data_IF_556522194685
#
_entry.id   IF_556522194685
#
_cell.length_a   1.000
_cell.length_b   1.000
_cell.length_c   1.000
_cell.angle_alpha   90.00
_cell.angle_beta   90.00
_cell.angle_gamma   90.00
#
_symmetry.space_group_name_H-M   'P 1'
#
loop_
_entity.id
_entity.type
_entity.pdbx_description
1 polymer ?
#
# COMPACT_ATOMS: atom_id res chain seq x y z
N UNK A 1 -11.50 4.37 13.71
CA UNK A 1 -10.49 4.75 12.57
C UNK A 1 -11.52 6.13 12.21
N UNK A 2 -12.37 6.90 12.52
CA UNK A 2 -12.60 8.13 12.09
C UNK A 2 -12.18 9.47 12.94
N UNK A 3 -12.29 9.12 14.13
CA UNK A 3 -11.13 10.62 15.25
C UNK A 3 -9.63 9.93 14.63
N UNK A 4 -8.88 9.16 14.53
CA UNK A 4 -7.87 8.99 13.82
C UNK A 4 -7.69 10.42 12.49
N UNK A 5 -8.78 9.72 11.50
CA UNK A 5 -8.84 10.37 9.97
C UNK A 5 -9.06 11.79 10.86
N UNK A 6 -9.88 12.62 11.53
CA UNK A 6 -10.08 13.85 11.67
C UNK A 6 -9.37 14.27 12.75
N UNK A 7 -8.37 13.53 13.45
CA UNK A 7 -6.78 14.07 14.57
C UNK A 7 -5.80 14.59 13.10
N UNK A 8 -6.02 14.01 12.23
CA UNK A 8 -5.15 14.49 10.81
C UNK A 8 -5.47 15.30 10.06
N UNK A 9 -6.65 15.82 10.19
CA UNK A 9 -7.31 16.87 9.37
C UNK A 9 -7.94 16.08 8.40
N UNK A 10 -8.27 14.36 8.17
CA UNK A 10 -9.15 14.09 6.91
C UNK A 10 -10.54 14.09 7.29
N UNK A 11 -11.20 14.16 6.26
CA UNK A 11 -12.76 14.17 6.21
C UNK A 11 -13.62 12.66 5.62
N UNK A 12 -14.05 12.26 6.52
CA UNK A 12 -14.74 11.09 5.82
C UNK A 12 -15.64 11.41 4.97
N UNK A 13 -15.39 10.50 3.97
CA UNK A 13 -16.70 11.66 2.94
C UNK A 13 -17.61 10.16 2.73
N UNK A 14 -17.27 9.35 2.70
CA UNK A 14 -18.43 8.25 2.70
C UNK A 14 -17.94 6.85 3.88
N UNK A 15 -19.10 5.42 4.06
CA UNK A 15 -18.97 4.35 4.93
C UNK A 15 -19.53 3.56 3.34
N UNK A 16 -18.56 2.45 3.33
CA UNK A 16 -18.57 1.81 1.64
C UNK A 16 -18.76 0.25 2.33
N UNK A 17 -19.57 -0.11 2.98
CA UNK A 17 -19.56 -1.67 3.60
C UNK A 17 -19.09 -1.68 4.68
N UNK A 18 -17.93 -2.30 4.88
CA UNK A 18 -16.64 -1.94 5.78
C UNK A 18 -15.38 -1.46 5.66
N UNK A 19 -15.68 -0.85 4.41
CA UNK A 19 -14.68 0.49 4.31
C UNK A 19 -14.72 2.23 4.60
N UNK A 20 -14.13 2.59 4.78
CA UNK A 20 -14.03 4.04 5.44
C UNK A 20 -12.96 4.98 3.99
N UNK A 21 -14.04 5.73 3.13
CA UNK A 21 -13.56 6.55 1.84
C UNK A 21 -13.44 7.87 2.53
N UNK A 22 -11.81 8.39 2.84
CA UNK A 22 -11.54 9.73 3.47
C UNK A 22 -10.75 10.79 2.38
N UNK A 23 -10.62 11.87 2.54
CA UNK A 23 -10.11 12.79 1.89
C UNK A 23 -9.29 13.78 2.63
N UNK A 24 -7.79 13.95 2.64
CA UNK A 24 -6.92 14.72 2.92
C UNK A 24 -6.93 16.09 2.13
N UNK A 25 -7.02 17.55 2.23
CA UNK A 25 -6.58 18.77 1.86
C UNK A 25 -7.68 19.12 0.76
N UNK A 26 -8.51 18.81 1.23
CA UNK A 26 -10.15 19.57 0.84
C UNK A 26 -11.25 19.13 1.73
N UNK A 27 -12.39 20.31 1.90
CA UNK A 27 -12.45 21.44 1.10
C UNK A 27 -11.24 22.31 1.66
N UNK A 28 -10.68 22.29 2.67
CA UNK A 28 -9.46 23.09 3.35
C UNK A 28 -8.43 22.84 2.86
N UNK A 29 -7.46 23.37 2.03
CA UNK A 29 -6.33 22.96 1.06
C UNK A 29 -5.80 23.26 2.32
N UNK A 30 -4.48 21.74 2.15
CA UNK A 30 -3.22 21.33 3.12
C UNK A 30 -2.41 20.90 2.39
N UNK A 31 -1.17 21.59 2.18
CA UNK A 31 -0.05 21.43 1.54
C UNK A 31 0.77 19.97 1.86
N UNK A 32 0.40 19.78 2.95
CA UNK A 32 1.25 18.78 3.82
C UNK A 32 0.31 17.41 3.67
N UNK A 33 -0.92 17.59 3.13
CA UNK A 33 -1.86 16.74 3.01
C UNK A 33 -1.61 14.78 2.96
N UNK A 34 -0.62 14.90 1.87
CA UNK A 34 0.16 13.24 1.55
C UNK A 34 0.94 13.19 2.65
N UNK A 35 1.60 13.84 3.74
CA UNK A 35 2.02 13.63 5.06
C UNK A 35 0.49 13.28 6.04
N UNK A 36 0.07 14.10 5.87
CA UNK A 36 -1.38 13.68 6.95
C UNK A 36 -2.15 12.50 6.63
N UNK A 37 -2.39 12.09 5.21
CA UNK A 37 -3.05 10.66 4.62
C UNK A 37 -2.27 9.62 5.19
N UNK A 38 -0.64 9.91 5.08
CA UNK A 38 0.35 8.55 5.73
C UNK A 38 -0.05 8.53 6.78
N UNK A 39 0.48 9.55 7.84
CA UNK A 39 0.29 9.33 9.26
C UNK A 39 -0.61 8.68 9.50
N UNK A 40 -2.29 9.04 9.12
CA UNK A 40 -3.00 8.95 9.37
C UNK A 40 -3.43 7.04 9.32
N UNK A 41 -3.32 6.79 8.17
CA UNK A 41 -2.94 5.07 7.73
C UNK A 41 -2.12 4.54 8.50
N UNK A 42 -0.47 5.25 8.92
CA UNK A 42 -0.34 4.46 9.60
C UNK A 42 -0.62 4.36 11.07
N UNK A 43 -1.53 5.62 12.18
CA UNK A 43 -1.78 5.35 12.78
C UNK A 43 -3.05 4.59 13.40
N UNK A 44 -3.72 4.26 12.27
CA UNK A 44 -5.20 3.07 12.02
C UNK A 44 -4.50 2.09 11.95
N UNK A 45 -3.71 1.44 11.60
CA UNK A 45 -3.12 0.42 11.36
C UNK A 45 -1.96 0.01 13.11
N UNK A 46 -1.81 1.24 13.71
CA UNK A 46 -1.21 0.64 14.88
C UNK A 46 -2.57 0.74 15.72
N UNK A 47 -3.61 1.10 16.05
CA UNK A 47 -4.86 0.97 16.37
C UNK A 47 -5.31 0.17 16.34
N UNK A 48 -5.17 -0.35 14.89
CA UNK A 48 -6.21 -1.61 15.05
C UNK A 48 -4.91 -3.05 15.84
N UNK A 49 -3.80 -2.90 15.65
CA UNK A 49 -2.75 -3.83 16.30
C UNK A 49 -2.93 -3.70 18.25
N UNK A 50 -3.59 -2.77 18.43
CA UNK A 50 -3.76 -2.35 19.68
C UNK A 50 -5.03 -3.07 20.31
N UNK A 51 -5.93 -2.69 19.19
CA UNK A 51 -7.32 -3.29 19.46
C UNK A 51 -7.31 -5.27 19.20
N UNK A 52 -6.54 -5.61 18.55
CA UNK A 52 -6.30 -7.01 18.53
C UNK A 52 -5.46 -7.42 19.75
N UNK A 53 -4.77 -6.70 20.05
CA UNK A 53 -3.87 -6.81 21.84
C UNK A 53 -5.05 -7.21 22.66
N UNK A 54 -6.21 -6.36 22.68
CA UNK A 54 -7.11 -6.63 23.21
C UNK A 54 -8.23 -7.33 23.88
N UNK A 55 -8.44 -7.84 22.31
CA UNK A 55 -9.25 -8.73 21.76
C UNK A 55 -8.62 -9.99 22.37
N UNK A 56 -7.36 -10.43 21.82
CA UNK A 56 -7.07 -11.31 22.37
C UNK A 56 -6.72 -11.96 23.93
N UNK A 57 -6.41 -10.91 24.61
CA UNK A 57 -7.33 -11.18 25.75
C UNK A 57 -8.33 -11.54 26.44
N UNK A 58 -9.24 -11.54 25.42
CA UNK A 58 -11.02 -11.72 25.63
C UNK A 58 -11.33 -12.78 24.56
N UNK A 59 -10.54 -13.41 23.99
CA UNK A 59 -10.43 -14.66 22.89
C UNK A 59 -11.39 -14.07 22.01
N UNK A 60 -11.65 -12.50 21.87
CA UNK A 60 -12.36 -12.54 20.25
C UNK A 60 -11.12 -12.32 19.13
N UNK A 61 -12.36 -12.32 18.13
CA UNK A 61 -11.52 -13.13 17.06
C UNK A 61 -10.52 -11.60 16.74
N UNK A 62 -9.06 -11.74 15.72
CA UNK A 62 -8.65 -10.38 15.45
C UNK A 62 -9.19 -9.82 13.99
N UNK A 63 -9.05 -8.66 13.94
CA UNK A 63 -9.41 -7.80 12.85
C UNK A 63 -8.12 -7.54 12.28
N UNK A 64 -8.51 -7.44 11.04
CA UNK A 64 -7.13 -6.68 9.88
C UNK A 64 -7.77 -5.56 8.80
N UNK A 65 -7.18 -4.65 8.93
CA UNK A 65 -7.57 -3.62 7.97
C UNK A 65 -6.42 -3.39 6.84
N UNK A 66 -6.44 -2.76 5.92
CA UNK A 66 -5.75 -2.42 4.18
C UNK A 66 -5.94 -1.39 4.05
N UNK A 67 -4.90 -0.24 3.75
CA UNK A 67 -5.45 0.78 3.33
C UNK A 67 -4.08 1.05 1.91
N UNK A 68 -4.53 1.97 0.87
CA UNK A 68 -4.58 2.58 -0.35
C UNK A 68 -4.76 4.29 0.64
N UNK A 69 -2.93 4.75 -0.11
CA UNK A 69 -3.31 6.26 -0.24
C UNK A 69 -2.44 6.60 -1.48
N UNK A 70 -3.39 7.64 -2.25
CA UNK A 70 -2.89 8.30 -3.57
C UNK A 70 -2.73 10.01 -3.60
N UNK A 71 -2.37 10.61 -4.03
CA UNK A 71 -2.27 11.76 -4.34
C UNK A 71 -2.06 12.75 -5.65
N UNK A 72 -3.60 12.70 -6.19
CA UNK A 72 -3.95 13.27 -7.56
C UNK A 72 -4.72 14.44 -7.30
N UNK A 73 -5.17 14.81 -8.76
CA UNK A 73 -6.28 15.35 -9.01
C UNK A 73 -7.59 15.12 -9.19
N UNK A 74 -8.14 15.65 -8.19
CA UNK A 74 -9.54 15.31 -7.85
C UNK A 74 -10.73 16.18 -7.62
N UNK A 75 -11.89 16.26 -8.23
CA UNK A 75 -12.93 17.10 -8.04
C UNK A 75 -13.49 17.17 -7.10
N UNK A 76 -14.27 18.00 -6.16
CA UNK A 76 -14.66 17.96 -4.90
C UNK A 76 -15.66 18.93 -4.66
N UNK A 77 -17.16 18.44 -4.15
CA UNK A 77 -18.11 19.15 -4.19
C UNK A 77 -18.86 18.85 -3.70
N UNK A 78 -20.17 19.46 -3.35
CA UNK A 78 -21.38 19.23 -3.28
C UNK A 78 -22.23 18.58 -4.41
N UNK A 79 -22.26 17.57 -4.49
CA UNK A 79 -23.03 16.61 -5.97
C UNK A 79 -24.09 15.77 -5.78
N UNK A 80 -24.74 15.67 -6.85
CA UNK A 80 -26.37 14.75 -6.13
C UNK A 80 -27.60 16.04 -6.92
N UNK A 81 -28.70 15.58 -6.28
CA UNK A 81 -29.95 15.86 -6.65
C UNK A 81 -30.44 16.79 -5.50
N UNK A 82 -30.64 18.27 -5.79
CA UNK A 82 -31.35 19.43 -5.12
C UNK A 82 -31.86 18.83 -3.44
N UNK A 83 -32.60 17.75 -3.81
CA UNK A 83 -33.30 16.66 -2.22
C UNK A 83 -32.18 15.98 -1.66
N UNK A 84 -31.30 15.81 -2.04
CA UNK A 84 -30.23 14.79 -1.64
C UNK A 84 -28.46 15.20 -2.40
N UNK A 85 -28.55 15.81 -1.31
CA UNK A 85 -26.66 16.30 -1.60
C UNK A 85 -26.01 15.75 -0.83
N UNK A 86 -24.98 15.64 -1.49
CA UNK A 86 -23.44 14.93 -0.57
C UNK A 86 -22.45 15.16 -0.75
N UNK A 87 -21.31 15.37 -0.23
CA UNK A 87 -20.11 16.10 -0.26
C UNK A 87 -19.33 14.75 -0.99
N UNK A 88 -18.88 14.97 -2.13
CA UNK A 88 -18.04 13.88 -2.70
C UNK A 88 -17.04 14.06 -3.32
N UNK A 89 -16.27 13.30 -3.91
CA UNK A 89 -15.09 13.71 -4.66
C UNK A 89 -15.40 12.61 -5.85
N UNK A 90 -14.31 13.17 -6.77
CA UNK A 90 -14.65 12.32 -8.43
C UNK A 90 -13.77 13.10 -9.40
N UNK A 91 -13.38 11.53 -10.44
CA UNK A 91 -12.19 11.52 -11.38
C UNK A 91 -11.19 10.46 -10.94
N UNK A 92 -10.41 10.16 -11.97
CA UNK A 92 -9.44 9.29 -11.97
C UNK A 92 -8.73 9.08 -10.44
N UNK A 93 -8.48 10.28 -10.36
CA UNK A 93 -7.24 9.74 -9.21
C UNK A 93 -8.13 9.37 -7.94
N UNK A 94 -9.36 9.55 -7.54
CA UNK A 94 -10.82 8.86 -6.60
C UNK A 94 -10.61 7.26 -6.72
N UNK A 95 -9.99 6.47 -7.72
CA UNK A 95 -10.67 6.00 -8.12
C UNK A 95 -9.09 4.96 -7.80
N UNK A 96 -7.86 5.55 -7.27
CA UNK A 96 -6.64 4.69 -7.83
C UNK A 96 -6.55 4.34 -5.79
N UNK A 97 -7.00 4.64 -5.02
CA UNK A 97 -6.56 4.51 -3.43
C UNK A 97 -7.50 3.10 -3.39
N UNK A 98 -8.56 3.01 -4.13
CA UNK A 98 -9.25 2.17 -4.65
C UNK A 98 -8.77 0.64 -4.87
N UNK A 99 -7.42 0.68 -6.02
CA UNK A 99 -6.70 -0.47 -6.24
C UNK A 99 -5.36 -1.08 -5.51
N UNK A 100 -4.94 0.40 -4.69
CA UNK A 100 -4.00 0.42 -3.47
C UNK A 100 -4.47 -0.87 -2.57
N UNK A 101 -5.52 -0.79 -2.30
CA UNK A 101 -5.72 -1.32 -1.26
C UNK A 101 -5.94 -3.08 -1.48
N UNK A 102 -6.59 -3.09 -2.49
CA UNK A 102 -7.51 -4.10 -3.42
C UNK A 102 -5.86 -5.34 -3.50
N UNK A 103 -4.59 -4.75 -4.12
CA UNK A 103 -3.43 -4.60 -4.18
C UNK A 103 -2.65 -5.25 -3.04
N UNK A 104 -3.26 -4.95 -1.47
CA UNK A 104 -2.24 -5.46 -0.60
C UNK A 104 -3.03 -6.78 -0.53
N UNK A 105 -4.26 -6.90 -0.15
CA UNK A 105 -4.31 -8.36 -0.60
C UNK A 105 -3.60 -9.31 -1.51
N UNK A 106 -3.22 -8.90 -2.68
CA UNK A 106 -2.03 -9.70 -3.51
C UNK A 106 -0.91 -9.86 -2.78
N UNK A 107 -0.44 -8.86 -2.36
CA UNK A 107 1.22 -8.61 -2.41
C UNK A 107 1.28 -9.34 -0.41
N UNK A 108 -0.13 -8.81 0.37
CA UNK A 108 -0.11 -9.17 1.38
C UNK A 108 0.92 -8.48 2.59
N UNK A 109 0.52 -7.26 2.12
CA UNK A 109 0.84 -5.61 2.78
C UNK A 109 -0.58 -5.34 3.81
N UNK A 110 -0.84 -4.09 4.25
CA UNK A 110 -1.15 -3.87 4.50
C UNK A 110 -1.72 -2.24 4.66
N UNK A 111 -1.27 -1.61 4.16
CA UNK A 111 -0.45 -0.38 3.11
C UNK A 111 0.34 -0.25 1.94
N UNK A 112 -0.33 0.58 1.17
CA UNK A 112 0.34 0.52 -0.34
C UNK A 112 0.20 2.35 -0.62
N UNK A 113 0.95 3.03 -1.27
CA UNK A 113 1.04 4.03 -1.71
C UNK A 113 1.07 4.32 -2.76
N UNK A 114 0.60 5.57 -3.60
CA UNK A 114 1.16 5.67 -5.09
C UNK A 114 2.57 6.28 -5.51
N UNK A 115 3.27 6.03 -6.81
CA UNK A 115 4.43 6.75 -6.28
C UNK A 115 4.39 8.37 -6.58
N UNK A 116 2.89 9.30 -6.91
CA UNK A 116 2.40 10.51 -6.92
C UNK A 116 2.69 10.64 -4.99
N UNK A 117 2.08 10.07 -4.05
CA UNK A 117 2.19 10.00 -3.13
C UNK A 117 3.59 10.35 -2.17
N UNK A 118 4.04 9.21 -2.89
CA UNK A 118 5.81 8.80 -2.04
C UNK A 118 6.52 10.23 -2.31
N UNK A 119 6.12 10.76 -3.60
CA UNK A 119 6.83 12.08 -3.56
C UNK A 119 6.74 13.44 -3.67
N UNK A 120 5.35 13.32 -2.79
CA UNK A 120 5.11 14.11 -1.92
C UNK A 120 5.16 14.38 -0.35
N UNK A 121 5.66 13.12 -0.07
CA UNK A 121 6.84 12.95 1.28
C UNK A 121 7.94 13.77 1.56
N UNK A 122 8.40 14.06 2.83
CA UNK A 122 9.40 14.27 3.27
C UNK A 122 10.43 12.88 2.48
N UNK A 123 11.54 13.17 2.23
CA UNK A 123 12.69 11.97 1.80
C UNK A 123 13.09 10.99 3.18
N UNK A 124 13.88 12.12 4.03
CA UNK A 124 13.56 11.12 5.07
C UNK A 124 13.12 11.20 6.36
N UNK A 125 11.54 10.98 5.82
CA UNK A 125 10.37 10.96 7.18
C UNK A 125 10.11 9.70 7.45
N UNK A 126 10.24 8.71 6.46
CA UNK A 126 9.49 7.67 6.04
C UNK A 126 10.81 6.66 5.95
N UNK A 127 10.82 5.29 6.02
CA UNK A 127 11.50 3.83 5.58
C UNK A 127 10.28 3.44 5.08
N UNK A 128 10.49 3.36 3.10
CA UNK A 128 9.79 3.18 2.39
C UNK A 128 10.37 1.99 1.50
N UNK A 129 9.57 1.07 0.88
CA UNK A 129 10.22 0.05 0.27
C UNK A 129 9.04 -0.13 -1.04
N UNK A 130 9.74 0.01 -2.52
CA UNK A 130 9.20 -0.31 -3.76
C UNK A 130 8.70 -1.60 -3.97
N UNK A 131 7.17 -2.10 -4.07
CA UNK A 131 6.38 -3.67 -3.53
C UNK A 131 6.78 -4.00 -5.18
N UNK A 132 6.04 -3.21 -6.45
CA UNK A 132 6.11 -4.12 -7.59
C UNK A 132 5.81 -2.17 -8.42
N UNK A 133 6.25 -3.05 -9.92
CA UNK A 133 5.55 -1.85 -10.85
C UNK A 133 4.15 -2.77 -11.49
N UNK A 134 3.51 -1.32 -11.25
CA UNK A 134 1.54 -1.69 -11.42
C UNK A 134 0.90 -1.13 -12.78
N UNK A 135 -0.28 -1.28 -13.35
CA UNK A 135 -0.71 -0.22 -14.12
C UNK A 135 -1.84 0.28 -13.43
N UNK A 136 -1.73 1.21 -12.74
CA UNK A 136 -3.05 1.76 -11.88
C UNK A 136 -3.63 2.40 -12.96
N UNK A 137 -3.95 3.06 -14.00
CA UNK A 137 -4.65 3.47 -14.99
C UNK A 137 -4.97 2.98 -16.16
N UNK A 138 -6.09 2.85 -16.39
CA UNK A 138 -6.97 1.96 -17.17
C UNK A 138 -6.22 2.65 -18.83
N UNK A 139 -5.30 2.21 -19.34
CA UNK A 139 -4.67 2.61 -20.27
C UNK A 139 -3.36 2.66 -21.43
N UNK A 140 -2.36 3.39 -21.75
CA UNK A 140 -1.17 3.23 -22.06
C UNK A 140 -0.09 3.79 -21.74
N UNK A 141 -0.23 3.73 -20.31
CA UNK A 141 0.23 4.70 -19.42
C UNK A 141 1.67 3.64 -19.30
N UNK A 142 2.81 4.29 -19.00
CA UNK A 142 3.93 3.46 -17.84
C UNK A 142 3.88 3.07 -17.02
N UNK A 143 3.87 1.90 -16.42
CA UNK A 143 3.98 1.37 -14.92
C UNK A 143 4.50 2.04 -14.07
N UNK A 144 3.75 2.55 -13.27
CA UNK A 144 4.49 2.80 -11.93
C UNK A 144 4.13 2.33 -10.81
N UNK A 145 5.48 2.22 -9.97
CA UNK A 145 5.79 1.39 -8.53
C UNK A 145 4.91 2.19 -7.90
N UNK A 146 4.42 1.03 -7.28
CA UNK A 146 3.68 1.07 -5.23
C UNK A 146 4.53 1.03 -4.49
N UNK A 147 4.30 1.49 -3.22
CA UNK A 147 5.21 1.73 -2.37
C UNK A 147 4.51 1.16 -1.03
N UNK A 148 5.16 0.75 -0.20
CA UNK A 148 4.98 0.28 1.03
C UNK A 148 5.26 1.31 1.62
N UNK A 149 4.84 1.59 3.07
CA UNK A 149 5.52 2.68 4.61
C UNK A 149 5.58 1.52 5.36
N UNK A 150 7.06 1.25 5.14
CA UNK A 150 7.50 -0.02 6.66
C UNK A 150 7.59 0.58 8.32
N UNK A 151 8.05 2.23 8.17
CA UNK A 151 7.81 2.44 9.45
C UNK A 151 8.10 4.35 9.03
N UNK A 152 7.40 4.94 10.20
CA UNK A 152 8.52 6.71 9.96
C UNK A 152 9.15 6.56 11.14
N UNK A 153 10.50 7.65 10.57
CA UNK A 153 11.42 7.89 11.36
C UNK A 153 11.55 8.83 12.13
N UNK A 154 11.29 8.84 13.22
CA UNK A 154 11.60 9.75 14.38
C UNK A 154 12.23 11.32 14.11
N UNK A 155 12.05 12.37 14.14
CA UNK A 155 12.67 13.44 14.42
C UNK A 155 13.40 13.82 15.17
N UNK A 156 13.91 12.46 15.36
CA UNK A 156 15.64 12.28 16.24
C UNK A 156 16.81 12.42 15.75
N UNK A 157 17.49 13.06 16.07
CA UNK A 157 19.14 13.31 15.92
C UNK A 157 19.44 12.06 15.46
N UNK A 158 19.17 10.92 15.77
CA UNK A 158 19.82 9.72 15.30
C UNK A 158 18.74 8.70 15.18
N UNK A 159 18.36 8.06 13.97
CA UNK A 159 17.43 7.03 13.85
C UNK A 159 17.61 5.80 14.83
N UNK A 160 16.43 4.99 15.07
CA UNK A 160 16.66 3.93 16.04
C UNK A 160 17.52 2.95 15.07
N UNK A 161 18.24 2.46 15.80
CA UNK A 161 18.62 0.73 15.37
C UNK A 161 17.69 -0.11 14.72
N UNK A 162 16.60 0.22 14.94
CA UNK A 162 15.37 -0.78 14.05
C UNK A 162 15.18 -0.30 13.15
N UNK A 163 14.92 1.28 12.90
CA UNK A 163 14.72 2.01 11.57
C UNK A 163 15.67 1.97 10.41
N UNK A 164 16.95 1.88 10.95
CA UNK A 164 18.21 1.59 10.10
C UNK A 164 17.75 0.79 9.46
N UNK A 165 17.95 -0.55 10.23
CA UNK A 165 17.92 -1.72 10.03
C UNK A 165 16.65 -2.06 8.55
N UNK A 166 15.32 -1.33 8.85
CA UNK A 166 14.42 -1.26 7.98
C UNK A 166 14.95 -0.86 6.48
N UNK A 167 15.52 0.36 6.83
CA UNK A 167 15.85 1.13 5.46
C UNK A 167 17.15 0.09 5.19
N UNK A 168 17.81 -0.28 5.20
CA UNK A 168 18.88 -1.26 4.84
C UNK A 168 18.13 -2.58 4.24
N UNK A 169 17.00 -3.29 4.74
CA UNK A 169 16.23 -4.08 4.23
C UNK A 169 15.54 -3.79 3.11
N UNK A 170 14.67 -3.02 3.28
CA UNK A 170 14.01 -1.86 1.87
C UNK A 170 15.11 -1.65 0.63
N UNK A 171 16.20 -1.11 0.59
CA UNK A 171 17.28 -1.13 0.01
C UNK A 171 17.61 -2.26 -0.86
N UNK A 172 17.77 -3.08 0.27
CA UNK A 172 17.74 -5.15 -0.23
C UNK A 172 16.74 -5.21 -1.41
N UNK A 173 15.67 -5.14 -1.23
CA UNK A 173 14.66 -5.53 -1.71
C UNK A 173 14.12 -4.61 -3.06
N UNK A 174 14.74 -3.14 -3.06
CA UNK A 174 14.50 -2.52 -4.14
C UNK A 174 15.40 -2.65 -5.30
N UNK A 175 16.70 -3.40 -4.76
CA UNK A 175 17.57 -3.80 -5.28
C UNK A 175 17.53 -5.35 -6.08
N UNK A 176 16.34 -5.79 -5.35
CA UNK A 176 16.21 -7.22 -5.42
C UNK A 176 14.98 -6.89 -7.09
N UNK A 177 14.03 -5.63 -7.27
CA UNK A 177 12.96 -5.87 -7.80
C UNK A 177 13.94 -4.90 -9.14
N UNK A 178 14.97 -4.05 -9.27
CA UNK A 178 16.04 -3.81 -10.14
C UNK A 178 16.46 -5.06 -11.01
N UNK A 179 17.19 -6.26 -10.15
CA UNK A 179 17.27 -7.13 -10.70
C UNK A 179 15.83 -7.70 -11.56
N UNK A 180 14.57 -7.68 -10.84
CA UNK A 180 13.49 -8.22 -11.57
C UNK A 180 13.65 -7.49 -12.81
N UNK A 181 13.00 -6.48 -12.96
CA UNK A 181 13.39 -5.77 -13.95
C UNK A 181 14.37 -5.62 -15.03
N UNK A 182 15.43 -5.99 -14.40
CA UNK A 182 15.95 -6.26 -15.57
C UNK A 182 16.40 -7.67 -16.30
N UNK A 183 15.24 -8.47 -16.05
CA UNK A 183 15.16 -9.90 -16.11
C UNK A 183 16.32 -11.02 -15.78
N UNK A 184 17.14 -10.58 -14.74
CA UNK A 184 17.97 -11.21 -13.78
C UNK A 184 17.17 -12.26 -12.83
N UNK A 185 16.25 -12.78 -13.31
CA UNK A 185 15.39 -13.36 -11.93
C UNK A 185 16.28 -14.31 -10.99
N UNK A 186 17.16 -15.34 -11.94
CA UNK A 186 17.60 -15.93 -10.55
C UNK A 186 18.78 -15.39 -9.53
N UNK A 187 18.69 -13.95 -9.93
CA UNK A 187 19.64 -13.34 -8.65
C UNK A 187 18.47 -12.27 -7.87
N UNK A 188 17.34 -11.94 -8.98
CA UNK A 188 16.49 -11.45 -8.05
C UNK A 188 15.89 -12.02 -7.10
N UNK A 189 15.13 -13.42 -7.35
CA UNK A 189 14.62 -14.75 -6.78
C UNK A 189 15.86 -14.85 -4.99
N UNK A 190 17.19 -14.98 -5.22
CA UNK A 190 17.80 -15.29 -4.69
C UNK A 190 18.12 -13.83 -3.61
N UNK A 191 17.40 -12.40 -3.88
CA UNK A 191 18.07 -11.58 -2.97
C UNK A 191 16.55 -11.81 -2.07
N UNK A 192 15.57 -11.40 -2.78
CA UNK A 192 14.15 -11.81 -2.62
C UNK A 192 13.62 -12.85 -1.29
N UNK A 193 14.41 -13.92 -1.43
CA UNK A 193 14.43 -14.72 -0.24
C UNK A 193 15.38 -14.21 0.58
N UNK A 194 16.49 -13.73 0.53
CA UNK A 194 17.43 -12.96 2.08
C UNK A 194 16.60 -12.11 2.69
N UNK A 195 16.05 -10.83 1.72
CA UNK A 195 15.65 -9.98 2.08
C UNK A 195 14.03 -10.83 3.31
N UNK A 196 13.67 -12.11 2.72
CA UNK A 196 12.40 -12.53 3.52
C UNK A 196 12.94 -13.16 4.95
N UNK A 197 14.34 -13.64 5.04
CA UNK A 197 15.04 -14.48 5.88
C UNK A 197 15.05 -13.10 6.68
N UNK A 198 15.64 -12.16 6.40
CA UNK A 198 16.32 -11.19 7.33
C UNK A 198 15.17 -10.69 8.22
N UNK A 199 14.11 -10.22 7.26
CA UNK A 199 12.82 -9.89 8.00
C UNK A 199 12.11 -10.52 9.23
N UNK A 200 12.25 -12.05 8.57
CA UNK A 200 11.83 -12.97 9.94
C UNK A 200 13.27 -12.95 10.86
N UNK A 201 14.20 -12.77 10.32
CA UNK A 201 15.33 -12.91 12.09
C UNK A 201 15.50 -11.93 12.72
N UNK A 202 15.40 -10.76 11.71
CA UNK A 202 15.24 -8.97 12.95
C UNK A 202 14.44 -8.75 12.98
N UNK A 203 13.13 -9.01 12.58
CA UNK A 203 11.37 -8.74 13.23
C UNK A 203 10.60 -9.38 13.37
N UNK A 204 10.78 -10.82 13.40
CA UNK A 204 9.66 -11.94 13.49
C UNK A 204 8.56 -12.10 12.37
N UNK A 205 8.78 -11.26 11.17
CA UNK A 205 8.19 -11.01 10.08
C UNK A 205 7.72 -11.46 8.63
N UNK A 206 7.30 -12.36 8.75
CA UNK A 206 6.82 -13.36 7.26
C UNK A 206 6.92 -12.18 6.40
N UNK A 207 7.54 -12.17 5.40
CA UNK A 207 7.34 -10.98 4.65
C UNK A 207 7.12 -11.68 3.04
N UNK A 208 5.68 -11.57 3.21
CA UNK A 208 4.84 -11.85 2.21
C UNK A 208 4.97 -11.00 0.70
N UNK A 209 5.12 -9.96 0.78
CA UNK A 209 5.92 -9.47 -0.53
C UNK A 209 7.18 -10.01 -1.27
N UNK A 210 8.12 -10.60 -0.17
CA UNK A 210 9.09 -11.13 -1.14
C UNK A 210 9.41 -12.16 -1.59
N UNK A 211 8.07 -13.30 -0.63
CA UNK A 211 7.81 -14.64 -1.48
C UNK A 211 7.10 -14.68 -2.59
N UNK A 212 6.13 -13.67 -2.57
CA UNK A 212 5.49 -13.77 -3.78
C UNK A 212 6.43 -13.39 -4.75
N UNK A 213 7.35 -11.92 -4.63
CA UNK A 213 8.11 -11.67 -5.57
C UNK A 213 9.21 -12.28 -6.64
N UNK A 214 10.07 -13.56 -5.50
CA UNK A 214 10.47 -14.48 -5.38
C UNK A 214 9.65 -15.82 -6.05
N UNK A 215 8.57 -16.25 -6.14
CA UNK A 215 7.71 -16.81 -6.91
C UNK A 215 7.74 -16.27 -8.32
N UNK A 216 7.12 -15.51 -8.48
CA UNK A 216 7.19 -14.71 -9.81
C UNK A 216 8.63 -15.07 -10.56
N UNK A 217 9.31 -14.32 -9.83
CA UNK A 217 10.84 -14.37 -10.28
C UNK A 217 10.99 -15.84 -10.71
N UNK A 218 10.71 -16.49 -9.91
CA UNK A 218 11.43 -18.10 -10.35
C UNK A 218 10.18 -18.54 -11.46
N UNK A 219 8.94 -18.10 -11.71
CA UNK A 219 7.80 -18.29 -12.93
C UNK A 219 8.52 -18.08 -13.69
N UNK A 220 9.60 -16.55 -14.34
CA UNK A 220 9.99 -16.28 -15.65
C UNK A 220 11.30 -16.72 -15.56
N UNK A 221 11.78 -17.39 -14.77
CA UNK A 221 13.04 -18.46 -15.13
C UNK A 221 12.80 -19.28 -15.89
N UNK A 222 11.63 -19.79 -15.78
CA UNK A 222 10.66 -21.34 -16.85
C UNK A 222 10.45 -20.66 -17.97
N UNK A 223 9.64 -19.32 -17.76
CA UNK A 223 8.26 -19.12 -18.45
C UNK A 223 9.28 -17.12 -19.11
N UNK A 224 10.22 -17.07 -19.64
CA UNK A 224 10.63 -15.89 -20.20
C UNK A 224 9.38 -14.61 -20.69
N UNK A 225 9.52 -13.24 -20.09
CA UNK A 225 8.76 -12.53 -20.11
C UNK A 225 7.97 -12.03 -21.17
N UNK A 226 6.86 -11.42 -21.77
CA UNK A 226 6.94 -11.68 -23.53
C UNK A 226 7.84 -10.34 -24.09
N UNK A 227 7.75 -10.41 -25.35
CA UNK A 227 8.51 -9.07 -25.80
C UNK A 227 7.73 -7.81 -25.38
N UNK A 228 8.48 -6.63 -25.50
CA UNK A 228 8.10 -5.53 -24.78
C UNK A 228 7.30 -5.53 -23.37
N UNK A 229 7.94 -6.30 -22.80
CA UNK A 229 7.60 -6.97 -20.88
C UNK A 229 8.42 -5.43 -20.18
N UNK A 230 7.50 -4.46 -19.75
CA UNK A 230 7.62 -3.21 -18.95
C UNK A 230 8.06 -3.62 -17.33
N UNK A 231 8.25 -4.83 -17.03
CA UNK A 231 8.18 -5.21 -15.61
C UNK A 231 6.94 -5.51 -14.82
N UNK A 232 5.88 -5.30 -15.33
CA UNK A 232 4.44 -5.49 -14.21
C UNK A 232 4.09 -7.00 -14.85
N UNK A 233 3.86 -7.59 -13.63
CA UNK A 233 3.38 -9.50 -13.54
C UNK A 233 2.06 -9.33 -14.07
N UNK A 234 1.65 -9.55 -15.26
CA UNK A 234 0.37 -10.00 -16.44
C UNK A 234 0.41 -11.24 -16.33
N UNK A 235 -0.69 -11.76 -15.34
CA UNK A 235 -1.36 -13.39 -15.14
C UNK A 235 -2.50 -12.79 -15.52
N UNK A 236 -3.00 -13.37 -16.87
CA UNK A 236 -4.67 -13.95 -17.02
C UNK A 236 -5.18 -14.69 -16.10
N UNK A 237 -5.53 -14.32 -14.38
CA UNK A 237 -5.89 -15.06 -13.83
C UNK A 237 -5.09 -15.95 -12.84
N UNK A 238 -4.48 -15.89 -11.88
CA UNK A 238 -4.31 -17.04 -10.66
C UNK A 238 -5.33 -17.71 -10.24
N UNK A 239 -5.34 -18.97 -10.03
CA UNK A 239 -6.01 -19.79 -10.29
C UNK A 239 -6.23 -20.03 -8.09
N UNK A 240 -7.22 -19.59 -7.89
CA UNK A 240 -7.78 -19.61 -6.46
C UNK A 240 -6.73 -20.97 -5.76
N UNK A 241 -6.62 -20.44 -4.88
CA UNK A 241 -6.16 -21.17 -3.50
C UNK A 241 -7.20 -20.86 -2.47
N UNK A 242 -8.32 -21.64 -2.57
CA UNK A 242 -9.18 -22.01 -1.67
C UNK A 242 -10.65 -20.99 -1.11
N UNK A 243 -11.69 -21.36 -1.06
CA UNK A 243 -12.94 -21.25 -0.74
C UNK A 243 -13.72 -20.13 -0.31
N UNK A 244 -14.20 -19.24 -0.62
CA UNK A 244 -14.64 -18.25 0.16
C UNK A 244 -15.53 -17.23 -0.71
N UNK A 245 -16.65 -17.41 -0.92
CA UNK A 245 -18.04 -15.93 -1.09
C UNK A 245 -17.74 -15.05 -2.11
N UNK A 246 -18.39 -14.73 -3.46
CA UNK A 246 -18.02 -13.36 -3.86
C UNK A 246 -18.73 -12.10 -3.17
N UNK A 247 -18.16 -10.56 -3.37
CA UNK A 247 -18.80 -9.84 -3.37
C UNK A 247 -17.81 -8.49 -3.77
N UNK A 248 -18.34 -8.34 -4.92
CA UNK A 248 -17.01 -6.71 -5.40
C UNK A 248 -17.76 -5.47 -4.77
N UNK A 249 -16.46 -5.21 -4.46
CA UNK A 249 -15.96 -3.78 -4.51
C UNK A 249 -14.63 -2.82 -5.02
N UNK A 250 -14.54 -1.70 -4.99
CA UNK A 250 -13.59 -1.01 -5.80
C UNK A 250 -12.97 0.09 -4.17
N UNK A 251 -11.52 0.18 -3.68
CA UNK A 251 -11.37 0.57 -2.14
C UNK A 251 -9.74 1.78 -1.83
N UNK A 252 -10.58 3.50 -1.25
CA UNK A 252 -9.43 3.82 -0.40
C UNK A 252 -10.23 2.95 0.74
N UNK A 253 -9.53 1.87 1.45
CA UNK A 253 -10.42 1.10 2.73
C UNK A 253 -9.31 1.96 3.84
N UNK A 254 -9.71 2.10 4.61
CA UNK A 254 -9.30 0.82 6.16
C UNK A 254 -10.63 -0.07 5.79
#
# INVERSE_FOLDING_TARGET
MSDVIDKFGGIVIEFIGDAIYAVFGAPVRNREHAEAGVNAMLKMLKTVQRINQWAKHRLLPEVSIRCGVHSGPVQVGNMGFHSRLKYGVMGSGAEIPSKLEEMNKTYGTHNLISESTFHKLPPDGYVMRPIDFVDMSHGAADPEPVYEVMSQIANSSSPSTRSSRRDTLARKYETALDMYTEKRFAKAAAQFREVSTSMGQTFGIYDKPSVLMRKRAAYYMQHPPPEGWKGVWTRTREPDETDGVEDEVVYVCV
#
